data_IF_048354602611
#
_entry.id   IF_048354602611
#
_cell.length_a   1.000
_cell.length_b   1.000
_cell.length_c   1.000
_cell.angle_alpha   90.00
_cell.angle_beta   90.00
_cell.angle_gamma   90.00
#
_symmetry.space_group_name_H-M   'P 1'
#
loop_
_entity.id
_entity.type
_entity.pdbx_description
1 polymer ?
#
# COMPACT_ATOMS: atom_id res chain seq x y z
N UNK A 1 11.82 30.93 -19.28
CA UNK A 1 10.73 30.76 -18.57
C UNK A 1 10.05 29.62 -18.47
N UNK A 2 10.53 29.33 -17.44
CA UNK A 2 10.04 27.21 -16.89
C UNK A 2 8.57 27.31 -16.03
N UNK A 3 7.41 27.65 -16.84
CA UNK A 3 6.08 27.32 -16.37
C UNK A 3 6.25 25.86 -15.33
N UNK A 4 5.99 26.72 -14.52
CA UNK A 4 5.67 25.55 -12.95
C UNK A 4 4.23 24.67 -13.48
N UNK A 5 4.04 24.10 -14.26
CA UNK A 5 3.21 23.23 -14.73
C UNK A 5 2.07 22.61 -13.55
N UNK A 6 1.17 22.99 -12.80
CA UNK A 6 0.36 22.20 -11.98
C UNK A 6 0.38 20.49 -12.02
N UNK A 7 1.36 20.15 -11.47
CA UNK A 7 1.55 18.58 -12.05
C UNK A 7 0.60 17.33 -11.19
N UNK A 8 0.31 16.71 -12.26
CA UNK A 8 -1.02 15.79 -12.67
C UNK A 8 -1.96 15.33 -11.85
N UNK A 9 -1.38 14.80 -10.49
CA UNK A 9 -2.41 13.93 -9.37
C UNK A 9 -3.19 14.79 -8.76
N UNK A 10 -4.42 13.97 -9.24
CA UNK A 10 -5.65 14.20 -8.90
C UNK A 10 -6.52 13.76 -7.67
N UNK A 11 -6.57 12.80 -7.47
CA UNK A 11 -7.93 12.90 -6.40
C UNK A 11 -7.13 11.38 -5.90
N UNK A 12 -6.68 11.27 -4.56
CA UNK A 12 -6.48 10.11 -3.84
C UNK A 12 -7.73 9.30 -3.40
N UNK A 13 -7.54 7.88 -3.72
CA UNK A 13 -9.03 6.97 -3.18
C UNK A 13 -8.86 5.79 -2.37
N UNK A 14 -9.48 5.37 -1.76
CA UNK A 14 -9.22 4.17 -0.58
C UNK A 14 -10.31 3.19 -1.00
N UNK A 15 -10.10 2.04 -0.83
CA UNK A 15 -11.40 1.31 -0.56
C UNK A 15 -10.81 -0.48 0.56
N UNK A 16 -11.80 -0.09 1.44
CA UNK A 16 -12.01 -1.27 2.26
C UNK A 16 -12.94 -2.40 1.97
N UNK A 17 -12.82 -4.00 1.49
CA UNK A 17 -13.13 -4.86 1.01
C UNK A 17 -13.21 -5.88 2.75
N UNK A 18 -13.70 -6.14 3.80
CA UNK A 18 -13.89 -6.73 4.93
C UNK A 18 -14.39 -8.33 3.85
N UNK A 19 -13.93 -9.36 4.03
CA UNK A 19 -14.48 -10.80 3.62
C UNK A 19 -14.17 -11.61 5.03
N UNK A 20 -15.52 -12.09 5.14
CA UNK A 20 -15.68 -12.74 6.25
C UNK A 20 -14.78 -14.27 6.29
N UNK A 21 -14.51 -15.00 7.14
CA UNK A 21 -13.90 -16.07 7.04
C UNK A 21 -14.94 -17.18 6.28
N UNK A 22 -14.47 -17.44 4.93
CA UNK A 22 -15.38 -18.30 4.13
C UNK A 22 -15.61 -19.73 4.87
N UNK A 23 -16.80 -19.88 5.41
CA UNK A 23 -17.46 -21.73 4.84
C UNK A 23 -16.93 -22.10 3.59
N UNK A 24 -16.04 -22.76 3.79
CA UNK A 24 -15.44 -23.48 2.40
C UNK A 24 -16.22 -24.51 1.92
N UNK A 25 -17.30 -23.93 1.14
CA UNK A 25 -18.35 -25.14 0.83
C UNK A 25 -17.37 -26.19 -0.36
N UNK A 26 -16.38 -25.76 -0.80
CA UNK A 26 -15.48 -26.58 -1.60
C UNK A 26 -14.41 -27.72 -1.34
N UNK A 27 -14.69 -28.55 -1.10
CA UNK A 27 -14.00 -29.86 -0.39
C UNK A 27 -12.16 -29.69 -0.96
N UNK A 28 -12.13 -28.80 -2.37
CA UNK A 28 -10.62 -29.47 -2.86
C UNK A 28 -9.57 -28.05 -2.67
N UNK A 29 -9.83 -27.00 -2.16
CA UNK A 29 -8.80 -25.86 -1.86
C UNK A 29 -8.37 -26.46 -0.21
N UNK A 30 -7.16 -26.66 -0.31
CA UNK A 30 -6.57 -26.78 1.13
C UNK A 30 -6.78 -25.83 1.87
N UNK A 31 -7.73 -26.03 3.01
CA UNK A 31 -8.09 -25.02 4.06
C UNK A 31 -6.79 -24.01 4.35
N UNK A 32 -6.68 -22.72 3.63
CA UNK A 32 -5.41 -21.84 3.99
C UNK A 32 -6.32 -20.56 4.83
N UNK A 33 -6.92 -20.72 6.22
CA UNK A 33 -7.11 -19.75 6.88
C UNK A 33 -8.34 -19.74 7.06
N UNK A 34 -9.87 -19.76 8.24
CA UNK A 34 -10.69 -19.62 8.56
C UNK A 34 -10.74 -18.09 9.29
N UNK A 35 -9.35 -17.32 8.99
CA UNK A 35 -9.35 -16.27 9.52
C UNK A 35 -9.22 -15.12 8.87
N UNK A 36 -10.44 -14.24 9.43
CA UNK A 36 -11.14 -13.31 8.46
C UNK A 36 -10.08 -12.13 7.64
N UNK A 37 -10.40 -11.40 6.02
CA UNK A 37 -9.25 -10.90 5.71
C UNK A 37 -10.04 -9.73 5.56
N UNK A 38 -9.13 -8.49 5.42
CA UNK A 38 -9.70 -7.33 4.61
C UNK A 38 -8.31 -7.13 3.62
N UNK A 39 -9.28 -7.02 1.89
CA UNK A 39 -8.33 -6.31 1.05
C UNK A 39 -8.78 -5.02 0.98
N UNK A 40 -7.21 -4.10 0.87
CA UNK A 40 -7.28 -2.75 0.87
C UNK A 40 -6.73 -2.52 -0.84
N UNK A 41 -7.34 -1.57 -1.08
CA UNK A 41 -7.34 -1.16 -2.77
C UNK A 41 -6.65 0.64 -2.02
N UNK A 42 -6.06 1.05 -3.03
CA UNK A 42 -5.55 2.62 -2.87
C UNK A 42 -5.20 2.98 -3.96
N UNK A 43 -5.50 4.23 -4.77
CA UNK A 43 -4.77 4.76 -5.88
C UNK A 43 -4.99 6.05 -5.95
N UNK A 44 -4.47 6.77 -7.42
CA UNK A 44 -4.70 7.80 -7.24
C UNK A 44 -4.85 8.45 -9.20
N UNK A 45 -5.85 9.32 -9.38
CA UNK A 45 -6.09 9.65 -10.48
C UNK A 45 -5.25 10.36 -10.94
N UNK A 46 -5.44 10.87 -12.55
CA UNK A 46 -4.92 12.21 -12.72
C UNK A 46 -6.22 13.19 -12.71
N UNK A 47 -5.26 14.56 -13.03
CA UNK A 47 -5.72 16.46 -12.55
C UNK A 47 -6.26 16.58 -14.52
N UNK A 48 -7.03 16.86 -14.72
CA UNK A 48 -7.02 17.87 -16.24
C UNK A 48 -7.09 17.11 -17.46
N UNK A 49 -6.49 16.75 -18.47
CA UNK A 49 -6.62 15.98 -19.40
C UNK A 49 -6.48 14.12 -18.88
N UNK A 50 -6.10 13.57 -17.80
CA UNK A 50 -5.63 12.59 -17.24
C UNK A 50 -6.77 12.55 -16.22
N UNK A 51 -7.64 13.20 -16.05
CA UNK A 51 -9.10 12.97 -15.18
C UNK A 51 -9.47 12.20 -14.99
N UNK A 52 -9.47 10.94 -13.67
CA UNK A 52 -10.11 10.05 -13.51
C UNK A 52 -9.01 8.60 -14.80
N UNK A 53 -7.95 8.78 -15.44
CA UNK A 53 -7.36 8.11 -15.78
C UNK A 53 -6.35 7.52 -14.18
N UNK A 54 -6.32 6.21 -13.90
CA UNK A 54 -5.66 5.61 -12.78
C UNK A 54 -4.28 5.92 -13.07
N UNK A 55 -3.22 6.14 -12.28
CA UNK A 55 -2.06 6.89 -12.44
C UNK A 55 -0.95 5.34 -11.35
N UNK A 56 -1.52 5.32 -10.39
CA UNK A 56 -0.99 4.30 -9.94
C UNK A 56 -2.13 3.83 -8.59
N UNK A 57 -1.33 2.63 -8.32
CA UNK A 57 -2.43 1.72 -7.33
C UNK A 57 -1.60 0.33 -6.65
N UNK A 58 -2.15 0.41 -5.40
CA UNK A 58 -1.38 -0.27 -4.58
C UNK A 58 -2.90 -1.69 -4.13
N UNK A 59 -2.65 -2.57 -3.99
CA UNK A 59 -3.57 -3.68 -3.37
C UNK A 59 -2.66 -4.22 -2.41
N UNK A 60 -3.34 -4.22 -1.32
CA UNK A 60 -2.70 -4.66 -0.50
C UNK A 60 -3.84 -5.83 0.67
N UNK A 61 -3.43 -6.99 1.06
CA UNK A 61 -4.56 -8.07 2.16
C UNK A 61 -4.10 -7.71 3.74
N UNK A 62 -4.75 -7.79 4.58
CA UNK A 62 -4.05 -7.90 6.11
C UNK A 62 -4.88 -8.78 6.62
N UNK A 63 -3.62 -9.32 7.43
CA UNK A 63 -4.30 -11.39 8.52
C UNK A 63 -3.87 -10.64 9.80
N UNK A 64 -5.34 -10.23 10.50
CA UNK A 64 -5.30 -9.64 11.74
C UNK A 64 -5.13 -10.78 12.56
N UNK A 65 -4.87 -11.98 12.74
CA UNK A 65 -4.18 -13.03 13.58
C UNK A 65 -2.51 -13.10 13.41
N UNK A 66 -1.91 -12.24 12.42
CA UNK A 66 -0.57 -12.48 12.41
C UNK A 66 -0.10 -10.75 12.47
N UNK A 67 -1.40 -9.95 12.66
CA UNK A 67 -0.93 -8.39 12.39
C UNK A 67 0.10 -7.79 11.48
N UNK A 68 -0.25 -8.38 10.14
CA UNK A 68 0.63 -8.35 9.16
C UNK A 68 -0.13 -7.98 8.14
N UNK A 69 0.11 -6.69 7.38
CA UNK A 69 -0.19 -6.57 6.08
C UNK A 69 0.52 -6.99 5.15
N UNK A 70 0.15 -7.82 4.26
CA UNK A 70 0.86 -8.09 2.71
C UNK A 70 0.25 -6.83 1.44
N UNK A 71 1.06 -6.88 1.05
CA UNK A 71 1.28 -6.12 -0.23
C UNK A 71 1.34 -7.26 -1.09
N UNK A 72 0.18 -7.12 -2.08
CA UNK A 72 -0.10 -8.36 -3.44
C UNK A 72 0.56 -7.22 -4.64
N UNK A 73 0.07 -5.75 -4.68
CA UNK A 73 0.91 -5.54 -6.15
C UNK A 73 0.91 -4.13 -5.50
N UNK A 74 1.72 -3.54 -6.35
CA UNK A 74 1.82 -1.73 -6.23
C UNK A 74 2.71 -1.58 -8.06
N UNK A 75 1.51 -0.79 -8.60
CA UNK A 75 1.79 -0.42 -10.08
C UNK A 75 0.62 0.40 -10.53
N UNK A 76 -0.21 -0.70 -11.20
CA UNK A 76 -1.66 -0.35 -11.94
C UNK A 76 -2.25 -1.19 -11.78
N UNK A 77 -3.46 -0.86 -11.78
CA UNK A 77 -4.60 -2.43 -11.80
C UNK A 77 -4.62 -3.18 -13.20
N UNK A 78 -5.11 -3.73 -12.68
CA UNK A 78 -4.65 -5.36 -14.01
C UNK A 78 -3.55 -5.64 -14.81
N UNK A 79 -2.14 -4.88 -14.01
CA UNK A 79 -0.85 -5.34 -14.31
C UNK A 79 -0.83 -4.46 -15.72
N UNK A 80 -1.52 -3.06 -15.59
CA UNK A 80 -1.05 -2.16 -16.58
C UNK A 80 0.25 -1.86 -16.43
N UNK A 81 0.95 -1.28 -17.77
CA UNK A 81 1.89 -0.20 -17.42
C UNK A 81 2.34 1.02 -16.87
N UNK A 82 3.17 1.34 -15.99
CA UNK A 82 2.72 2.60 -15.01
C UNK A 82 2.16 3.76 -16.59
N UNK A 83 1.73 4.77 -15.85
CA UNK A 83 1.03 6.01 -17.18
C UNK A 83 2.64 6.65 -17.15
N UNK A 84 2.61 7.57 -18.93
CA UNK A 84 3.89 8.14 -18.80
C UNK A 84 3.91 9.29 -18.15
N UNK A 85 2.93 9.99 -17.61
CA UNK A 85 3.16 10.96 -17.44
C UNK A 85 3.37 11.21 -15.82
N UNK A 86 3.92 10.09 -15.40
CA UNK A 86 4.25 9.90 -13.97
C UNK A 86 5.26 8.79 -13.50
N UNK A 87 6.25 7.97 -14.54
CA UNK A 87 7.14 6.85 -14.93
C UNK A 87 8.26 7.66 -14.24
N UNK A 88 9.02 7.27 -12.93
CA UNK A 88 9.78 7.64 -12.48
C UNK A 88 9.98 8.99 -12.20
N UNK A 89 8.82 9.79 -12.15
CA UNK A 89 9.02 10.68 -11.78
C UNK A 89 8.79 11.01 -10.18
N UNK A 90 9.97 12.02 -9.41
CA UNK A 90 9.76 12.34 -7.97
C UNK A 90 9.15 13.41 -7.66
N UNK A 91 8.28 14.02 -7.39
CA UNK A 91 7.24 15.00 -7.44
C UNK A 91 5.93 15.40 -6.00
N UNK A 92 5.64 13.97 -5.79
CA UNK A 92 4.72 13.86 -4.54
C UNK A 92 5.79 14.47 -3.07
N UNK A 93 5.32 15.59 -2.30
CA UNK A 93 5.97 16.29 -1.44
C UNK A 93 5.41 15.33 -0.26
N UNK A 94 5.95 14.92 0.35
CA UNK A 94 5.67 14.07 1.65
C UNK A 94 4.86 15.02 2.80
N UNK A 95 5.43 16.47 2.79
CA UNK A 95 4.69 17.65 3.87
C UNK A 95 5.39 16.79 5.55
N UNK A 96 5.81 17.89 5.89
CA UNK A 96 6.13 18.12 7.37
C UNK A 96 7.51 17.35 7.18
N UNK A 97 9.11 18.21 7.03
CA UNK A 97 10.48 17.97 7.37
C UNK A 97 9.95 17.83 9.24
N UNK A 98 9.81 16.51 9.40
CA UNK A 98 10.15 16.33 10.64
C UNK A 98 11.94 16.49 10.35
N UNK A 99 12.40 17.70 11.38
CA UNK A 99 13.80 17.41 12.03
C UNK A 99 13.91 16.49 12.67
N UNK A 100 15.31 15.40 12.17
CA UNK A 100 15.84 15.01 12.86
C UNK A 100 15.66 13.50 12.41
N UNK A 101 14.44 13.17 11.53
CA UNK A 101 14.39 11.85 11.00
C UNK A 101 15.38 11.78 9.81
N UNK A 102 16.28 10.07 9.68
CA UNK A 102 16.93 9.85 8.90
C UNK A 102 16.48 10.47 7.49
N UNK A 103 17.31 10.10 6.45
CA UNK A 103 16.99 11.06 4.74
C UNK A 103 16.16 10.29 4.10
N UNK A 104 14.81 10.59 4.45
CA UNK A 104 13.70 9.99 3.48
C UNK A 104 14.11 11.47 2.67
N UNK A 105 13.91 10.68 0.96
CA UNK A 105 13.23 12.03 0.03
C UNK A 105 12.78 12.71 0.65
N UNK A 106 12.92 14.01 0.24
CA UNK A 106 11.84 15.32 0.29
C UNK A 106 10.54 14.99 -1.00
N UNK A 107 10.90 14.75 -1.91
CA UNK A 107 10.20 14.29 -3.14
C UNK A 107 10.42 13.18 -3.38
N UNK A 108 9.20 12.40 -3.46
CA UNK A 108 8.57 10.50 -3.73
C UNK A 108 7.81 10.38 -5.39
N UNK A 109 8.17 9.13 -5.81
CA UNK A 109 7.52 8.92 -6.75
C UNK A 109 5.82 8.58 -6.49
N UNK A 110 5.50 8.55 -7.41
CA UNK A 110 3.63 8.70 -6.59
C UNK A 110 3.45 7.05 -6.43
N UNK A 111 4.65 6.27 -6.77
CA UNK A 111 3.83 4.64 -6.22
C UNK A 111 4.75 4.76 -4.68
N UNK A 112 5.86 5.43 -4.10
CA UNK A 112 6.25 5.54 -2.68
C UNK A 112 4.97 6.35 -2.05
N UNK A 113 4.59 7.03 -2.24
CA UNK A 113 3.39 7.69 -1.88
C UNK A 113 2.04 6.88 -1.72
N UNK A 114 1.82 6.31 -2.67
CA UNK A 114 0.50 5.62 -2.42
C UNK A 114 1.02 4.45 -1.77
N UNK A 115 2.14 3.89 -1.70
CA UNK A 115 2.65 2.61 -0.61
C UNK A 115 2.68 2.98 0.54
N UNK A 116 3.25 4.32 1.19
CA UNK A 116 2.94 5.05 2.24
C UNK A 116 1.39 5.18 2.60
N UNK A 117 0.80 5.87 1.86
CA UNK A 117 -0.61 5.65 2.46
C UNK A 117 -1.55 4.22 2.80
N UNK A 118 -1.13 3.27 1.58
CA UNK A 118 -1.33 1.90 2.24
C UNK A 118 -0.79 1.78 3.56
N UNK A 119 -0.16 1.75 3.69
CA UNK A 119 1.03 1.71 5.13
C UNK A 119 0.61 2.11 6.40
N UNK A 120 -0.17 3.59 5.97
CA UNK A 120 -0.95 4.19 7.25
C UNK A 120 -2.35 3.79 7.28
N UNK A 121 -2.99 2.93 6.40
CA UNK A 121 -4.19 2.57 6.50
C UNK A 121 -4.04 1.06 7.18
N UNK A 122 -3.04 0.20 7.02
CA UNK A 122 -2.39 -0.87 7.35
C UNK A 122 -2.31 -0.63 8.82
N UNK A 123 -1.32 0.04 9.26
CA UNK A 123 -1.51 0.37 10.55
C UNK A 123 -2.54 1.54 11.56
N UNK A 124 -3.39 1.55 10.96
CA UNK A 124 -4.56 1.97 11.17
C UNK A 124 -5.47 0.93 11.83
N UNK A 125 -5.66 -0.50 11.14
CA UNK A 125 -6.49 -1.47 10.64
C UNK A 125 -5.30 -2.56 11.85
N UNK A 126 -4.61 -2.09 12.42
CA UNK A 126 -3.45 -2.65 14.04
C UNK A 126 -2.65 -3.72 13.24
N UNK A 127 -2.06 -3.55 11.92
CA UNK A 127 -0.93 -4.44 11.73
C UNK A 127 0.57 -3.90 11.87
N UNK A 128 1.47 -4.31 12.34
CA UNK A 128 2.89 -3.54 12.84
C UNK A 128 3.48 -4.12 11.72
N UNK A 129 3.67 -4.87 10.99
CA UNK A 129 4.66 -5.48 9.78
C UNK A 129 3.82 -5.51 8.66
N UNK A 130 4.54 -5.23 7.61
CA UNK A 130 4.50 -5.14 5.88
C UNK A 130 5.45 -6.55 5.41
N UNK A 131 4.41 -7.25 4.88
CA UNK A 131 5.25 -7.86 3.52
C UNK A 131 4.89 -7.86 2.43
N UNK A 132 6.20 -8.09 1.48
CA UNK A 132 5.63 -7.97 -0.36
C UNK A 132 6.60 -8.94 -0.82
N UNK A 133 6.16 -9.59 -2.36
CA UNK A 133 7.20 -9.92 -3.08
C UNK A 133 7.82 -9.01 -3.71
N UNK A 134 8.92 -9.18 -3.72
CA UNK A 134 10.28 -8.27 -4.89
C UNK A 134 9.82 -8.79 -6.20
N UNK A 135 9.10 -9.03 -7.35
CA UNK A 135 8.98 -9.73 -8.41
C UNK A 135 9.58 -8.95 -9.29
N UNK A 136 11.25 -9.41 -8.86
CA UNK A 136 12.52 -8.55 -10.14
C UNK A 136 12.71 -9.52 -11.15
N UNK A 137 12.73 -8.70 -12.23
CA UNK A 137 13.06 -9.52 -13.33
C UNK A 137 14.97 -9.79 -13.59
N UNK A 138 15.56 -10.03 -12.20
CA UNK A 138 16.68 -10.12 -12.20
C UNK A 138 17.66 -9.02 -12.23
N UNK A 139 17.31 -7.88 -12.20
CA UNK A 139 18.18 -6.10 -12.45
C UNK A 139 18.29 -6.19 -10.70
N UNK A 140 17.89 -7.06 -9.82
CA UNK A 140 17.75 -6.31 -8.49
C UNK A 140 17.42 -4.91 -8.25
N UNK A 141 16.93 -4.19 -9.13
CA UNK A 141 16.65 -2.69 -9.04
C UNK A 141 15.18 -2.68 -8.31
N UNK A 142 14.87 -3.36 -7.95
CA UNK A 142 12.83 -3.37 -7.21
C UNK A 142 13.76 -3.86 -5.94
N UNK A 143 14.38 -4.84 -5.72
CA UNK A 143 14.93 -5.16 -4.50
C UNK A 143 15.79 -4.22 -3.64
N UNK A 144 16.84 -3.46 -4.60
CA UNK A 144 17.57 -2.56 -3.94
C UNK A 144 16.55 -0.87 -3.75
N UNK A 145 15.95 -0.68 -4.24
CA UNK A 145 14.35 -0.05 -4.25
C UNK A 145 13.97 -0.11 -2.60
N UNK A 146 13.36 -1.64 -2.41
CA UNK A 146 13.03 -1.66 -0.75
C UNK A 146 13.89 -1.87 -0.14
N UNK A 147 14.76 -2.30 -0.97
CA UNK A 147 15.78 -1.56 0.59
C UNK A 147 16.14 -0.64 0.83
N UNK A 148 15.95 0.49 0.05
CA UNK A 148 16.34 1.87 0.24
C UNK A 148 15.10 2.52 1.08
N UNK A 149 13.92 1.84 0.83
CA UNK A 149 12.82 2.57 1.77
C UNK A 149 13.10 1.50 3.00
N UNK A 150 14.01 1.11 3.78
CA UNK A 150 14.43 0.15 4.54
C UNK A 150 13.38 -1.28 5.13
N UNK A 151 13.08 -1.96 3.56
CA UNK A 151 12.63 -3.27 4.01
C UNK A 151 13.67 -3.92 4.07
N UNK A 152 13.64 -5.50 4.69
CA UNK A 152 14.31 -6.56 4.68
C UNK A 152 14.23 -7.63 3.82
N UNK A 153 15.39 -8.13 3.61
CA UNK A 153 15.05 -9.48 3.13
C UNK A 153 14.54 -10.17 3.98
N UNK A 154 13.72 -11.67 3.72
CA UNK A 154 13.11 -12.77 4.33
C UNK A 154 14.45 -13.93 3.82
N UNK A 155 14.86 -14.64 4.47
CA UNK A 155 15.18 -16.48 4.06
C UNK A 155 14.31 -17.09 2.72
N UNK A 156 14.89 -17.65 2.21
CA UNK A 156 14.37 -18.34 1.41
C UNK A 156 14.85 -19.19 0.66
N UNK A 157 14.17 -20.05 -0.17
CA UNK A 157 14.90 -21.34 -0.89
C UNK A 157 15.40 -20.99 -2.30
N UNK A 158 16.19 -20.98 -2.60
CA UNK A 158 17.04 -20.80 -4.02
C UNK A 158 16.02 -21.07 -4.92
N UNK A 159 15.83 -20.03 -5.99
CA UNK A 159 14.57 -20.06 -7.25
C UNK A 159 13.67 -19.84 -6.43
N UNK A 160 12.74 -19.67 -5.23
CA UNK A 160 12.33 -18.58 -4.93
C UNK A 160 11.63 -17.26 -4.95
N UNK A 161 10.33 -16.51 -5.08
CA UNK A 161 10.70 -15.21 -5.08
C UNK A 161 10.78 -14.50 -3.84
N UNK A 162 11.60 -13.41 -4.02
CA UNK A 162 12.08 -12.84 -2.86
C UNK A 162 10.90 -12.14 -2.30
N UNK A 163 10.98 -12.51 -1.09
CA UNK A 163 9.76 -11.64 0.23
C UNK A 163 10.68 -10.76 0.86
N UNK A 164 10.23 -9.70 1.63
CA UNK A 164 10.57 -8.23 1.85
C UNK A 164 9.78 -7.68 2.81
N UNK A 165 10.22 -7.81 3.99
CA UNK A 165 9.08 -6.86 5.48
C UNK A 165 9.83 -5.96 5.90
N UNK A 166 8.71 -5.15 6.43
CA UNK A 166 9.49 -3.74 7.16
C UNK A 166 8.18 -3.77 8.35
N UNK A 167 8.71 -2.62 9.24
CA UNK A 167 7.09 -2.62 9.94
C UNK A 167 6.91 -1.17 9.30
N UNK A 168 5.64 -1.68 9.60
CA UNK A 168 4.87 -0.54 8.92
C UNK A 168 5.10 0.77 9.16
N UNK A 169 4.73 1.37 10.64
CA UNK A 169 5.77 2.82 10.73
C UNK A 169 6.69 2.93 9.99
N UNK A 170 7.74 2.46 9.36
CA UNK A 170 8.88 3.06 8.64
C UNK A 170 8.12 3.25 7.64
N UNK A 171 7.42 2.69 6.63
CA UNK A 171 6.73 2.59 5.46
C UNK A 171 5.68 4.30 5.07
N UNK A 172 4.97 4.01 6.39
CA UNK A 172 3.52 5.54 6.26
C UNK A 172 4.55 6.14 6.83
N UNK A 173 5.97 6.52 6.88
CA UNK A 173 6.42 8.01 6.72
C UNK A 173 6.80 8.53 5.05
N UNK A 174 6.24 7.65 4.21
CA UNK A 174 6.43 8.05 2.84
C UNK A 174 4.79 8.60 2.38
N UNK A 175 3.87 8.47 3.57
CA UNK A 175 2.36 8.51 2.91
C UNK A 175 2.65 10.74 3.17
N UNK A 176 2.53 11.19 2.52
CA UNK A 176 2.01 12.29 1.95
C UNK A 176 0.95 13.14 2.91
N UNK A 177 1.42 14.33 3.79
CA UNK A 177 0.56 14.53 5.01
C UNK A 177 -1.32 15.45 4.49
N UNK A 178 -0.77 15.77 3.18
CA UNK A 178 -1.82 16.14 2.59
C UNK A 178 -3.00 15.51 1.99
N UNK A 179 -2.41 13.89 2.15
CA UNK A 179 -3.01 12.72 1.71
C UNK A 179 -3.64 12.52 2.61
N UNK A 180 -3.02 12.12 3.68
CA UNK A 180 -3.50 11.39 4.79
C UNK A 180 -5.19 12.40 5.02
N UNK A 181 -5.01 13.70 5.42
CA UNK A 181 -5.90 14.54 5.86
C UNK A 181 -6.92 14.53 4.13
N UNK A 182 -6.25 14.39 3.19
CA UNK A 182 -7.55 14.09 2.56
C UNK A 182 -8.89 13.08 2.30
N UNK A 183 -7.83 11.69 2.74
CA UNK A 183 -8.58 10.85 3.36
C UNK A 183 -9.34 10.30 4.76
N UNK A 184 -9.35 11.59 5.34
CA UNK A 184 -9.73 11.94 6.54
C UNK A 184 -9.91 10.72 7.60
N UNK A 185 -8.03 10.43 7.29
CA UNK A 185 -8.22 9.23 8.60
C UNK A 185 -7.60 9.49 10.37
N UNK A 186 -7.59 10.94 10.26
CA UNK A 186 -8.02 11.82 11.51
C UNK A 186 -9.31 11.58 11.96
N UNK A 187 -9.12 10.26 13.02
CA UNK A 187 -10.62 9.91 13.82
C UNK A 187 -11.43 8.87 13.06
N UNK A 188 -11.42 8.32 12.22
CA UNK A 188 -11.34 7.01 11.62
C UNK A 188 -10.56 5.98 12.52
N UNK A 189 -11.57 5.19 13.47
CA UNK A 189 -10.93 4.05 14.14
C UNK A 189 -11.17 2.84 13.32
N UNK A 190 -10.10 2.70 12.70
CA UNK A 190 -9.93 1.26 11.10
C UNK A 190 -10.14 -0.56 12.09
N UNK A 191 -9.32 0.21 13.83
CA UNK A 191 -9.92 -1.37 14.32
C UNK A 191 -11.18 -1.35 14.91
N UNK A 192 -11.59 -0.42 15.31
CA UNK A 192 -13.22 -0.49 15.47
C UNK A 192 -14.28 -1.16 14.37
N UNK A 193 -13.73 -0.47 13.00
CA UNK A 193 -14.52 -0.52 12.48
C UNK A 193 -14.11 -2.43 11.59
N UNK A 194 -12.93 -2.70 11.79
CA UNK A 194 -12.79 -3.97 11.20
C UNK A 194 -13.37 -4.60 12.74
N UNK A 195 -13.37 -5.24 13.62
CA UNK A 195 -13.98 -5.57 14.90
C UNK A 195 -15.66 -5.97 14.16
N UNK A 196 -16.49 -4.67 14.33
CA UNK A 196 -17.91 -4.74 13.73
C UNK A 196 -18.22 -5.17 12.98
N UNK A 197 -17.49 -4.98 11.80
CA UNK A 197 -17.60 -5.79 10.31
C UNK A 197 -17.09 -7.52 10.70
N UNK A 198 -16.41 -7.99 11.41
CA UNK A 198 -16.10 -9.14 11.67
C UNK A 198 -17.05 -9.70 12.94
N UNK A 199 -18.07 -9.35 13.75
CA UNK A 199 -18.70 -9.55 14.80
C UNK A 199 -19.83 -9.53 13.73
N UNK A 200 -20.40 -8.84 13.16
CA UNK A 200 -21.83 -8.96 12.72
C UNK A 200 -22.03 -10.31 11.72
N UNK A 201 -20.94 -10.71 10.77
CA UNK A 201 -21.06 -11.85 10.04
C UNK A 201 -20.53 -12.98 10.56
N UNK A 202 -20.42 -12.96 12.02
CA UNK A 202 -20.52 -14.38 12.82
C UNK A 202 -22.14 -14.99 13.42
N UNK A 203 -22.70 -13.80 13.49
CA UNK A 203 -24.18 -14.31 13.57
C UNK A 203 -24.83 -14.56 12.83
N UNK A 204 -24.72 -14.65 11.35
CA UNK A 204 -25.61 -15.26 10.28
C UNK A 204 -24.89 -16.73 9.38
#
# INVERSE_FOLDING_TARGET
SATLRERPMGVLRARLNATPPWRSLSPSRRASGTHPKCDLEVWAEGKGRDLGVELVYCHASLCRQNQRGRILWLGRSEQRAVHDSVRGDRFVTRGLEERGAPEVPSKLTPAEAVFGITAAIISLLGAFTIELQAMDNGSGKLIDLYTSLGLRRLPQAAGEIQWMEAPTRLIERLAPAHWVDDLRLAGFDGRAWLEDVMADRAVG
#
